data_IF_536159035907
#
_entry.id   IF_536159035907
#
_cell.length_a   1.000
_cell.length_b   1.000
_cell.length_c   1.000
_cell.angle_alpha   90.00
_cell.angle_beta   90.00
_cell.angle_gamma   90.00
#
_symmetry.space_group_name_H-M   'P 1'
#
loop_
_entity.id
_entity.type
_entity.pdbx_description
1 polymer ?
#
# COMPACT_ATOMS: atom_id res chain seq x y z
N UNK A 1 -15.57 -4.55 -8.38
CA UNK A 1 -14.22 -4.27 -8.05
C UNK A 1 -13.18 -5.21 -7.06
N UNK A 2 -12.42 -5.52 -7.10
CA UNK A 2 -11.55 -6.35 -6.30
C UNK A 2 -10.64 -5.62 -5.56
N UNK A 3 -10.99 -5.78 -4.41
CA UNK A 3 -10.35 -4.95 -3.42
C UNK A 3 -9.15 -5.45 -2.52
N UNK A 4 -7.89 -4.92 -1.90
CA UNK A 4 -7.26 -5.98 -1.16
C UNK A 4 -7.13 -4.74 0.12
N UNK A 5 -7.63 -5.60 1.41
CA UNK A 5 -7.92 -5.09 2.11
C UNK A 5 -6.24 -5.09 3.14
N UNK A 6 -5.80 -4.38 3.85
CA UNK A 6 -4.30 -4.07 3.68
C UNK A 6 -4.02 -3.77 5.54
N UNK A 7 -3.31 -4.24 6.01
CA UNK A 7 -3.46 -3.81 7.56
C UNK A 7 -1.50 -4.07 7.72
N UNK A 8 -0.73 -3.19 7.89
CA UNK A 8 0.62 -2.92 8.03
C UNK A 8 0.89 -2.45 9.13
N UNK A 9 1.90 -3.71 9.56
CA UNK A 9 2.57 -3.03 11.21
C UNK A 9 3.91 -2.47 11.16
N UNK A 10 4.25 -0.79 11.14
CA UNK A 10 5.28 -0.93 11.25
C UNK A 10 6.31 -0.74 12.60
N UNK A 11 7.28 -0.85 12.06
CA UNK A 11 8.72 -1.04 13.50
C UNK A 11 8.23 0.67 14.22
N UNK A 12 8.68 -0.03 15.57
CA UNK A 12 8.11 1.14 16.62
C UNK A 12 8.67 2.51 16.06
N UNK A 13 7.74 3.25 15.69
CA UNK A 13 8.15 4.91 15.93
C UNK A 13 8.39 5.57 14.32
N UNK A 14 8.16 4.26 14.03
CA UNK A 14 8.30 4.79 11.89
C UNK A 14 7.11 4.76 11.22
N UNK A 15 5.53 4.78 12.06
CA UNK A 15 4.30 4.60 11.09
C UNK A 15 4.55 6.30 10.78
N UNK A 16 4.73 7.88 11.19
CA UNK A 16 4.67 8.91 10.61
C UNK A 16 5.35 8.49 9.47
N UNK A 17 7.03 8.66 9.46
CA UNK A 17 7.57 8.82 8.27
C UNK A 17 7.09 7.98 7.04
N UNK A 18 7.23 6.31 7.65
CA UNK A 18 6.47 5.71 6.48
C UNK A 18 5.27 6.44 5.66
N UNK A 19 4.37 6.98 6.41
CA UNK A 19 2.70 7.36 5.98
C UNK A 19 3.18 8.23 4.79
N UNK A 20 4.17 9.13 5.61
CA UNK A 20 4.81 10.69 4.81
C UNK A 20 5.10 10.19 3.12
N UNK A 21 6.03 9.68 2.95
CA UNK A 21 6.29 8.77 1.78
C UNK A 21 5.28 8.04 0.95
N UNK A 22 4.45 7.39 2.24
CA UNK A 22 3.31 6.61 1.22
C UNK A 22 2.18 7.47 0.63
N UNK A 23 1.69 8.39 1.17
CA UNK A 23 1.01 9.59 0.81
C UNK A 23 1.44 10.39 -0.75
N UNK A 24 3.13 10.70 0.12
CA UNK A 24 3.36 11.84 -1.26
C UNK A 24 4.31 11.15 -2.37
N UNK A 25 4.51 9.50 -2.74
CA UNK A 25 4.98 8.48 -3.39
C UNK A 25 4.00 7.30 -4.05
N UNK A 26 3.96 6.84 -2.71
CA UNK A 26 3.04 5.39 -3.32
C UNK A 26 1.89 6.12 -3.82
N UNK A 27 0.60 6.67 -3.50
CA UNK A 27 -0.27 7.01 -3.39
C UNK A 27 -0.54 7.18 -5.27
N UNK A 28 0.12 8.64 -5.46
CA UNK A 28 0.19 8.98 -6.98
C UNK A 28 0.15 8.16 -7.62
N UNK A 29 1.71 7.35 -7.36
CA UNK A 29 1.98 6.34 -8.47
C UNK A 29 1.01 5.10 -9.33
N UNK A 30 0.12 5.01 -7.99
CA UNK A 30 -0.84 3.68 -8.07
C UNK A 30 -1.78 4.43 -8.66
N UNK A 31 -2.15 5.77 -8.36
CA UNK A 31 -3.31 6.67 -9.18
C UNK A 31 -2.82 6.66 -10.96
N UNK A 32 -1.45 6.46 -11.17
CA UNK A 32 -1.34 6.74 -12.29
C UNK A 32 -1.51 5.28 -13.36
N UNK A 33 -1.20 4.21 -12.67
CA UNK A 33 -1.24 2.61 -12.68
C UNK A 33 -3.36 2.34 -12.86
N UNK A 34 -3.87 3.55 -12.34
CA UNK A 34 -5.49 3.29 -12.58
C UNK A 34 -5.52 2.08 -11.21
N UNK A 35 -4.95 2.11 -10.19
CA UNK A 35 -5.08 1.65 -8.86
C UNK A 35 -5.46 2.91 -7.73
N UNK A 36 -6.66 1.77 -7.43
CA UNK A 36 -7.51 3.16 -5.76
C UNK A 36 -7.31 3.02 -4.75
N UNK A 37 -6.42 3.61 -4.42
CA UNK A 37 -5.93 3.67 -3.02
C UNK A 37 -7.41 4.54 -1.76
N UNK A 38 -7.99 3.51 -0.75
CA UNK A 38 -8.77 4.17 0.55
C UNK A 38 -7.98 4.22 1.52
N UNK A 39 -7.81 5.09 2.09
CA UNK A 39 -6.93 5.48 3.50
C UNK A 39 -5.68 6.71 3.00
N UNK A 40 -4.99 6.22 4.12
CA UNK A 40 -4.17 5.43 4.75
C UNK A 40 -5.61 5.94 6.22
N UNK A 41 -5.77 4.54 7.28
CA UNK A 41 -6.40 5.21 8.43
C UNK A 41 -5.56 4.49 9.39
N UNK A 42 -5.25 5.48 10.63
CA UNK A 42 -4.41 4.96 11.54
C UNK A 42 -5.34 3.92 12.29
N UNK A 43 -4.47 3.30 13.08
CA UNK A 43 -4.80 2.53 14.30
C UNK A 43 -4.94 2.97 16.02
N UNK A 44 -6.07 3.06 16.71
CA UNK A 44 -5.92 4.06 17.43
C UNK A 44 -5.49 3.04 18.42
N UNK A 45 -5.44 1.98 18.38
CA UNK A 45 -4.86 1.06 19.45
C UNK A 45 -3.72 0.84 19.60
N UNK A 46 -2.75 0.76 18.01
CA UNK A 46 -1.49 0.42 18.22
C UNK A 46 -0.74 1.77 17.25
N UNK A 47 -0.29 2.10 17.70
CA UNK A 47 0.70 3.28 17.14
C UNK A 47 1.63 3.04 16.07
N UNK A 48 1.80 1.50 15.49
CA UNK A 48 2.74 1.40 14.49
C UNK A 48 1.94 0.99 13.86
N UNK A 49 0.36 0.57 13.90
CA UNK A 49 -0.08 -0.04 12.54
C UNK A 49 -1.44 1.44 12.10
N UNK A 50 -1.52 0.70 10.67
CA UNK A 50 -2.27 1.62 9.49
C UNK A 50 -2.67 0.60 8.16
N UNK A 51 -4.01 1.04 8.34
CA UNK A 51 -5.05 0.62 7.27
C UNK A 51 -5.19 1.01 6.11
N UNK A 52 -5.07 0.19 5.19
CA UNK A 52 -5.58 0.94 3.63
C UNK A 52 -6.38 -0.45 2.67
N UNK A 53 -7.17 0.05 2.28
CA UNK A 53 -7.81 -0.70 0.78
C UNK A 53 -6.77 0.08 -0.50
N UNK A 54 -6.81 -1.15 -1.56
CA UNK A 54 -6.16 -0.89 -2.89
C UNK A 54 -7.08 -1.85 -3.90
N UNK A 55 -7.68 -0.88 -4.76
CA UNK A 55 -8.77 -1.38 -5.50
C UNK A 55 -8.25 -1.56 -7.15
N UNK A 56 -8.75 -2.87 -7.40
CA UNK A 56 -8.94 -2.95 -8.76
C UNK A 56 -10.22 -3.24 -9.28
N UNK A 57 -9.98 -2.90 -11.36
CA UNK A 57 -11.54 -3.35 -11.83
C UNK A 57 -11.99 -4.57 -11.66
N UNK A 58 -10.86 -5.49 -11.59
CA UNK A 58 -11.62 -6.81 -11.54
C UNK A 58 -10.13 -7.78 -11.23
N UNK A 59 -10.49 -8.93 -11.38
CA UNK A 59 -9.62 -9.84 -10.48
C UNK A 59 -8.21 -10.32 -11.92
N UNK A 60 -8.65 -10.15 -13.33
CA UNK A 60 -7.75 -10.14 -14.22
C UNK A 60 -6.70 -9.23 -14.01
N UNK A 61 -7.02 -7.67 -13.85
CA UNK A 61 -6.29 -6.57 -13.67
C UNK A 61 -5.63 -6.34 -12.93
N UNK A 62 -5.55 -7.58 -11.49
CA UNK A 62 -4.44 -7.64 -10.27
C UNK A 62 -3.51 -7.48 -10.54
N UNK A 63 -2.50 -8.33 -11.05
CA UNK A 63 -1.32 -8.69 -11.17
C UNK A 63 -1.31 -7.92 -12.13
N UNK A 64 -1.30 -7.47 -13.63
CA UNK A 64 -0.43 -6.86 -14.49
C UNK A 64 -0.34 -5.56 -13.99
N UNK A 65 -1.38 -4.74 -13.35
CA UNK A 65 -1.26 -3.56 -12.48
C UNK A 65 -0.10 -3.73 -11.47
N UNK A 66 -0.41 -4.39 -10.55
CA UNK A 66 0.43 -4.72 -9.48
C UNK A 66 2.20 -4.76 -10.14
N UNK A 67 2.31 -5.36 -11.16
CA UNK A 67 3.72 -5.71 -11.75
C UNK A 67 3.63 -4.58 -12.40
N UNK A 68 3.07 -3.25 -13.09
CA UNK A 68 3.48 -1.98 -12.66
C UNK A 68 3.75 -1.47 -11.92
N UNK A 69 3.57 -1.17 -10.89
CA UNK A 69 4.50 -0.72 -9.51
C UNK A 69 5.16 -1.34 -9.08
N UNK A 70 5.32 -2.53 -9.02
CA UNK A 70 6.75 -3.41 -8.39
C UNK A 70 7.97 -3.46 -9.42
N UNK A 71 7.74 -3.63 -10.15
CA UNK A 71 8.64 -4.12 -11.50
C UNK A 71 9.28 -2.30 -12.05
N UNK A 72 8.06 -1.17 -11.57
CA UNK A 72 8.93 -0.10 -12.01
C UNK A 72 9.80 0.82 -11.04
N UNK A 73 10.78 1.62 -11.90
CA UNK A 73 11.43 2.58 -11.42
C UNK A 73 10.92 3.07 -10.01
N UNK A 74 10.23 3.60 -9.46
CA UNK A 74 10.14 4.28 -8.37
C UNK A 74 10.14 3.78 -7.05
N UNK A 75 9.88 2.32 -7.31
CA UNK A 75 9.47 1.02 -6.16
C UNK A 75 10.94 0.33 -6.47
N UNK A 76 11.68 0.07 -7.36
CA UNK A 76 12.96 -0.62 -7.43
C UNK A 76 13.92 0.53 -6.92
N UNK A 77 13.94 1.75 -7.34
CA UNK A 77 15.47 2.65 -7.52
C UNK A 77 14.88 3.52 -6.02
N UNK A 78 14.05 3.62 -5.46
CA UNK A 78 13.65 4.16 -4.25
C UNK A 78 13.04 4.08 -3.31
N UNK A 79 11.52 3.73 -3.49
CA UNK A 79 10.70 2.92 -2.01
C UNK A 79 11.52 2.22 -2.08
N UNK A 80 11.61 0.83 -2.29
CA UNK A 80 11.81 -0.50 -1.92
C UNK A 80 12.95 -0.24 -0.31
N UNK A 81 13.92 0.09 -0.83
CA UNK A 81 14.92 0.37 -0.27
C UNK A 81 14.63 1.28 0.98
N UNK A 82 13.34 2.39 0.68
CA UNK A 82 13.17 2.79 1.91
C UNK A 82 12.04 2.35 3.12
N UNK A 83 11.21 1.88 2.41
CA UNK A 83 9.59 1.00 2.69
C UNK A 83 9.85 0.25 3.68
N UNK A 84 10.39 -0.95 3.08
CA UNK A 84 10.40 -2.17 3.42
C UNK A 84 11.09 -2.58 4.64
N UNK A 85 12.22 -1.63 4.80
CA UNK A 85 13.35 -1.47 5.97
C UNK A 85 12.30 -0.91 7.27
N UNK A 86 11.19 0.05 6.89
CA UNK A 86 10.71 0.28 8.10
C UNK A 86 9.01 -0.67 8.52
N UNK A 87 9.35 -1.64 7.46
CA UNK A 87 7.66 -2.65 7.68
C UNK A 87 8.06 -3.88 8.56
N UNK A 88 7.57 -3.93 9.72
CA UNK A 88 7.51 -4.81 10.31
C UNK A 88 6.59 -6.27 9.79
N UNK A 89 5.67 -6.34 9.57
CA UNK A 89 4.45 -7.35 8.89
C UNK A 89 3.49 -6.24 8.19
N UNK A 90 2.69 -7.34 7.44
CA UNK A 90 1.30 -6.74 6.74
C UNK A 90 0.47 -8.10 6.77
N UNK A 91 -0.77 -7.77 6.56
CA UNK A 91 -1.51 -8.83 6.33
C UNK A 91 -2.86 -8.45 5.29
N UNK A 92 -3.12 -8.80 4.29
CA UNK A 92 -3.67 -8.90 2.86
C UNK A 92 -5.33 -10.10 3.05
N UNK A 93 -6.49 -9.14 2.92
CA UNK A 93 -7.37 -9.92 2.73
C UNK A 93 -7.71 -9.35 1.53
N UNK A 94 -8.37 -10.24 0.63
CA UNK A 94 -8.67 -10.14 -0.90
C UNK A 94 -10.12 -10.14 -0.93
N UNK A 95 -11.09 -8.88 -1.16
CA UNK A 95 -12.49 -9.16 -0.67
C UNK A 95 -12.79 -8.66 -2.49
N UNK A 96 -14.46 -8.58 -2.52
CA UNK A 96 -14.65 -8.48 -3.86
C UNK A 96 -16.21 -7.72 -3.24
N UNK A 97 -16.38 -6.18 -4.17
CA UNK A 97 -17.95 -5.89 -3.32
C UNK A 97 -18.72 -6.39 -4.69
N UNK A 98 -20.40 -6.51 -3.96
CA UNK A 98 -21.33 -7.07 -4.44
C UNK A 98 -21.73 -6.61 -5.42
#
# INVERSE_FOLDING_TARGET
>A
MIIEMRTYKIKPGMRSQFLEIFRTKSIPAHAEIGMKILGPFLSVEDPDTFFFMRGFPDIASREPMKAKFYEGELWKRELENILMPMLDKYDVVLVEDP
#
